data_IF_473204369002
#
_entry.id   IF_473204369002
#
_cell.length_a   1.000
_cell.length_b   1.000
_cell.length_c   1.000
_cell.angle_alpha   90.00
_cell.angle_beta   90.00
_cell.angle_gamma   90.00
#
_symmetry.space_group_name_H-M   'P 1'
#
loop_
_entity.id
_entity.type
_entity.pdbx_description
1 polymer ?
#
# COMPACT_ATOMS: atom_id res chain seq x y z
N UNK A 1 -10.29 -0.78 -10.19
CA UNK A 1 -11.16 -1.99 -9.75
C UNK A 1 -10.76 -1.89 -8.20
N UNK A 2 -11.05 -1.57 -6.99
CA UNK A 2 -10.43 -1.83 -5.89
C UNK A 2 -10.47 -3.22 -4.96
N UNK A 3 -9.11 -3.99 -4.03
CA UNK A 3 -9.19 -4.75 -3.42
C UNK A 3 -9.42 -4.43 -1.56
N UNK A 4 -10.70 -5.66 -1.82
CA UNK A 4 -11.23 -5.08 -0.60
C UNK A 4 -10.47 -6.82 0.49
N UNK A 5 -10.30 -5.89 1.95
CA UNK A 5 -9.39 -7.02 2.24
C UNK A 5 -10.50 -8.05 3.60
N UNK A 6 -11.28 -7.59 3.21
CA UNK A 6 -12.59 -8.29 4.27
C UNK A 6 -13.17 -10.10 3.08
N UNK A 7 -12.76 -9.36 1.85
CA UNK A 7 -13.39 -10.32 0.65
C UNK A 7 -12.43 -11.02 0.78
N UNK A 8 -10.82 -10.57 0.28
CA UNK A 8 -9.69 -11.28 -0.05
C UNK A 8 -9.75 -10.97 -2.14
N UNK A 9 -10.63 -10.16 -2.60
CA UNK A 9 -10.65 -10.42 -3.69
C UNK A 9 -10.74 -8.43 -4.85
N UNK A 10 -10.92 -8.45 -5.87
CA UNK A 10 -10.84 -7.23 -6.49
C UNK A 10 -12.52 -7.10 -6.85
N UNK A 11 -13.27 -5.99 -6.26
CA UNK A 11 -14.25 -5.82 -6.49
C UNK A 11 -14.51 -4.27 -6.88
N UNK A 12 -15.39 -4.10 -7.88
CA UNK A 12 -15.99 -2.58 -8.24
C UNK A 12 -16.76 -2.15 -7.06
N UNK A 13 -16.10 -1.18 -6.25
CA UNK A 13 -16.75 -0.97 -5.14
C UNK A 13 -18.58 -0.31 -5.97
N UNK A 14 -19.76 -0.34 -5.27
CA UNK A 14 -20.91 -0.03 -5.37
C UNK A 14 -21.26 0.69 -4.51
N UNK A 15 -21.96 1.94 -5.24
CA UNK A 15 -22.71 2.84 -3.81
C UNK A 15 -24.40 2.48 -3.99
N UNK A 16 -24.97 1.69 -2.77
CA UNK A 16 -26.31 1.08 -3.18
C UNK A 16 -26.97 2.12 -2.69
N UNK A 17 -27.95 2.51 -4.18
CA UNK A 17 -29.25 3.77 -3.80
C UNK A 17 -30.43 3.21 -3.67
N UNK A 18 -30.97 3.71 -2.11
CA UNK A 18 -32.30 2.68 -1.64
C UNK A 18 -33.23 3.89 -2.26
N UNK A 19 -34.21 3.16 -3.60
CA UNK A 19 -34.86 4.16 -4.40
C UNK A 19 -35.84 4.30 -3.54
N UNK A 20 -36.42 3.37 -2.58
CA UNK A 20 -37.62 3.80 -1.78
C UNK A 20 -36.90 5.11 -0.72
N UNK A 21 -36.07 5.09 0.08
CA UNK A 21 -35.81 6.44 0.75
C UNK A 21 -35.91 7.62 0.34
N UNK A 22 -35.36 7.33 -1.50
CA UNK A 22 -35.59 8.92 -2.16
C UNK A 22 -37.20 9.37 -2.09
N UNK A 23 -37.67 7.82 -2.86
CA UNK A 23 -39.58 8.00 -3.00
C UNK A 23 -40.05 8.79 -1.26
N UNK A 24 -39.74 8.28 -0.37
CA UNK A 24 -40.62 8.66 1.16
C UNK A 24 -40.05 10.11 0.93
N UNK A 25 -38.66 10.45 0.63
CA UNK A 25 -37.75 11.96 1.04
C UNK A 25 -38.56 12.98 -0.63
N UNK A 26 -39.06 12.14 -1.46
CA UNK A 26 -39.45 13.19 -2.02
C UNK A 26 -40.85 13.08 -2.30
N UNK A 27 -41.61 12.89 -1.46
CA UNK A 27 -43.04 13.28 -1.26
C UNK A 27 -42.87 14.84 -0.12
N UNK A 28 -41.65 15.11 0.48
CA UNK A 28 -41.61 16.48 0.62
C UNK A 28 -40.42 16.86 -0.51
N UNK A 29 -40.80 18.20 -1.32
CA UNK A 29 -39.51 18.46 -1.84
C UNK A 29 -38.56 19.08 -1.49
N UNK A 30 -38.48 19.36 0.04
CA UNK A 30 -37.19 20.31 0.68
C UNK A 30 -36.36 18.94 1.28
N UNK A 31 -37.12 17.78 1.37
CA UNK A 31 -36.57 16.21 1.84
C UNK A 31 -35.89 16.04 1.30
N UNK A 32 -36.30 15.69 -0.31
CA UNK A 32 -35.55 15.31 -1.52
C UNK A 32 -34.18 15.65 -1.58
N UNK A 33 -34.51 17.53 -1.82
CA UNK A 33 -33.00 18.14 -2.18
C UNK A 33 -31.92 18.02 -0.80
N UNK A 34 -32.28 18.06 0.65
CA UNK A 34 -31.50 16.98 1.60
C UNK A 34 -31.27 15.92 1.75
N UNK A 35 -31.74 15.05 1.38
CA UNK A 35 -31.35 13.62 0.91
C UNK A 35 -30.92 13.18 -0.35
N UNK A 36 -30.52 13.95 -1.43
CA UNK A 36 -29.69 13.78 -2.93
C UNK A 36 -27.80 14.59 -2.18
N UNK A 37 -28.21 15.67 -1.22
CA UNK A 37 -27.32 16.27 -0.96
C UNK A 37 -25.65 15.12 0.11
N UNK A 38 -27.06 15.08 0.94
CA UNK A 38 -26.71 14.20 2.24
C UNK A 38 -26.29 12.65 1.27
N UNK A 39 -26.90 12.11 0.28
CA UNK A 39 -26.31 10.81 -0.04
C UNK A 39 -25.10 11.39 -1.43
N UNK A 40 -24.67 12.59 -1.94
CA UNK A 40 -23.85 12.49 -2.22
C UNK A 40 -22.98 12.82 -1.82
N UNK A 41 -22.77 13.43 -0.81
CA UNK A 41 -21.51 14.21 0.38
C UNK A 41 -21.04 12.94 1.16
N UNK A 42 -21.99 12.40 1.90
CA UNK A 42 -21.75 11.46 2.82
C UNK A 42 -21.85 9.81 2.36
N UNK A 43 -22.26 9.43 1.14
CA UNK A 43 -22.36 8.24 0.68
C UNK A 43 -20.76 7.65 0.05
N UNK A 44 -20.26 6.91 1.12
CA UNK A 44 -18.92 6.72 0.53
C UNK A 44 -19.32 5.21 0.01
N UNK A 45 -18.24 4.96 -1.73
CA UNK A 45 -17.97 4.07 -2.03
C UNK A 45 -18.12 2.50 -0.94
N UNK A 46 -18.90 1.54 -0.70
CA UNK A 46 -19.24 0.07 0.18
C UNK A 46 -18.35 -0.93 -0.89
N UNK A 47 -18.24 -2.09 -0.22
CA UNK A 47 -17.86 -3.36 -1.20
C UNK A 47 -19.31 -3.82 -1.35
N UNK A 48 -19.05 -4.49 -2.42
CA UNK A 48 -20.96 -5.16 -2.46
C UNK A 48 -20.96 -6.48 -2.19
N UNK A 49 -19.68 -7.26 -1.90
CA UNK A 49 -20.20 -8.29 -0.98
C UNK A 49 -20.29 -8.28 0.32
N UNK A 50 -19.16 -7.63 0.68
CA UNK A 50 -19.38 -7.43 2.58
C UNK A 50 -19.60 -5.90 3.16
N UNK A 51 -20.43 -5.04 1.93
CA UNK A 51 -20.53 -3.73 2.72
C UNK A 51 -19.45 -3.02 3.38
N UNK A 52 -18.09 -3.94 3.34
CA UNK A 52 -16.80 -3.02 4.27
C UNK A 52 -17.35 -1.97 3.51
N UNK A 53 -16.23 -0.45 3.95
CA UNK A 53 -15.17 0.59 3.35
C UNK A 53 -13.88 0.39 3.59
N UNK A 54 -13.44 -1.07 4.32
CA UNK A 54 -11.81 -1.09 3.94
C UNK A 54 -11.25 -1.55 2.39
N UNK A 55 -10.85 -0.74 1.97
CA UNK A 55 -10.24 -1.29 0.57
C UNK A 55 -8.78 -0.80 0.73
N UNK A 56 -7.82 -1.17 0.23
CA UNK A 56 -6.37 -1.15 0.27
C UNK A 56 -6.33 -0.68 -0.98
N UNK A 57 -5.55 0.80 -1.00
CA UNK A 57 -4.97 1.15 -1.80
C UNK A 57 -3.89 0.37 -2.05
N UNK A 58 -3.83 -0.52 -3.28
CA UNK A 58 -2.15 -1.20 -3.68
C UNK A 58 -1.77 -0.09 -4.55
N UNK A 59 -1.50 0.60 -3.67
CA UNK A 59 -0.07 1.45 -4.20
C UNK A 59 0.99 0.75 -4.55
N UNK A 60 1.59 0.80 -5.68
CA UNK A 60 2.50 0.02 -6.93
C UNK A 60 4.00 -0.21 -5.85
N UNK A 61 3.91 -0.48 -4.85
CA UNK A 61 5.00 -1.27 -4.20
C UNK A 61 5.71 -1.99 -4.65
N UNK A 62 5.31 -2.91 -5.09
CA UNK A 62 5.46 -4.24 -6.20
C UNK A 62 7.28 -3.59 -6.67
N UNK A 63 7.05 -2.62 -7.50
CA UNK A 63 8.15 -2.62 -8.56
C UNK A 63 9.54 -1.55 -7.90
N UNK A 64 8.92 -1.07 -7.36
CA UNK A 64 9.94 -0.52 -5.87
C UNK A 64 10.32 -1.39 -5.13
N UNK A 65 10.25 -1.91 -4.56
CA UNK A 65 10.87 -2.81 -3.52
C UNK A 65 11.60 -3.82 -4.25
N UNK A 66 11.55 -4.30 -5.46
CA UNK A 66 12.32 -5.43 -6.21
C UNK A 66 14.32 -4.28 -6.74
N UNK A 67 13.44 -3.01 -6.78
CA UNK A 67 14.67 -2.35 -7.52
C UNK A 67 15.76 -2.10 -6.21
N UNK A 68 14.79 -1.48 -4.99
CA UNK A 68 15.31 -1.17 -3.86
C UNK A 68 16.37 -2.34 -3.18
N UNK A 69 15.92 -3.76 -3.17
CA UNK A 69 16.52 -4.83 -2.80
C UNK A 69 17.46 -5.20 -3.73
N UNK A 70 17.76 -4.93 -4.92
CA UNK A 70 18.84 -5.22 -5.73
C UNK A 70 20.68 -3.99 -5.52
N UNK A 71 19.82 -2.89 -5.38
CA UNK A 71 20.56 -2.31 -4.83
C UNK A 71 21.36 -2.15 -3.22
N UNK A 72 20.98 -2.21 -2.34
CA UNK A 72 21.24 -2.82 -1.18
C UNK A 72 21.74 -4.46 -0.78
N UNK A 73 21.44 -5.63 -1.75
CA UNK A 73 22.70 -6.52 -1.92
C UNK A 73 24.01 -6.17 -2.79
N UNK A 74 23.77 -5.39 -3.63
CA UNK A 74 25.25 -4.74 -4.05
C UNK A 74 26.13 -3.94 -3.38
N UNK A 75 25.82 -3.22 -2.20
CA UNK A 75 26.27 -2.47 -1.34
C UNK A 75 26.66 -3.26 -0.53
N UNK A 76 26.13 -4.71 -0.26
CA UNK A 76 26.57 -5.71 1.01
C UNK A 76 27.85 -6.10 0.29
N UNK A 77 27.61 -6.46 -0.90
CA UNK A 77 28.86 -7.29 -1.43
C UNK A 77 29.60 -6.26 -1.64
N UNK A 78 29.63 -5.45 -2.00
CA UNK A 78 30.91 -4.14 -2.04
C UNK A 78 31.97 -4.13 -0.24
N UNK A 79 31.08 -4.02 0.72
CA UNK A 79 31.00 -3.70 1.92
C UNK A 79 31.96 -4.91 2.51
N UNK A 80 31.23 -5.98 2.32
CA UNK A 80 32.11 -7.64 2.21
C UNK A 80 33.91 -7.81 1.57
N UNK A 81 33.87 -7.03 0.31
CA UNK A 81 34.91 -7.48 -0.36
C UNK A 81 36.16 -6.51 0.65
N UNK A 82 35.30 -5.26 0.90
CA UNK A 82 36.58 -4.31 1.38
C UNK A 82 36.56 -4.61 2.59
N UNK A 83 36.00 -5.37 3.17
CA UNK A 83 36.23 -5.70 4.72
C UNK A 83 37.24 -6.98 4.88
N UNK A 84 36.95 -7.89 3.27
CA UNK A 84 38.23 -9.06 3.29
C UNK A 84 39.38 -8.05 3.24
N UNK A 85 39.80 -6.67 2.18
CA UNK A 85 41.17 -6.55 2.01
C UNK A 85 41.71 -5.54 2.91
N UNK A 86 40.83 -5.22 4.06
CA UNK A 86 41.06 -4.88 5.05
C UNK A 86 41.99 -5.96 6.39
N UNK A 87 41.29 -6.67 6.26
CA UNK A 87 41.87 -8.21 7.26
C UNK A 87 42.79 -8.49 6.48
N UNK A 88 43.24 -8.80 5.22
CA UNK A 88 44.34 -9.39 4.54
C UNK A 88 45.18 -7.99 5.07
N UNK A 89 45.14 -6.69 4.82
CA UNK A 89 46.45 -5.96 4.92
C UNK A 89 46.84 -5.50 6.32
N UNK A 90 45.94 -5.98 7.09
CA UNK A 90 45.95 -5.97 8.75
C UNK A 90 46.99 -6.94 9.15
N UNK A 91 46.90 -8.55 8.55
CA UNK A 91 47.94 -9.46 8.91
C UNK A 91 49.09 -8.94 7.96
N UNK A 92 49.26 -8.82 6.82
CA UNK A 92 50.52 -8.43 5.95
C UNK A 92 51.33 -6.86 6.95
N UNK A 93 50.62 -6.40 7.74
CA UNK A 93 51.29 -5.50 8.90
C UNK A 93 51.80 -5.94 9.80
N UNK A 94 51.16 -7.04 10.28
CA UNK A 94 51.74 -8.14 11.47
C UNK A 94 52.81 -9.02 11.13
N UNK A 95 52.70 -9.27 9.93
CA UNK A 95 53.80 -10.41 9.60
C UNK A 95 55.04 -9.28 9.51
N UNK A 96 55.01 -8.22 8.89
CA UNK A 96 56.19 -7.04 8.70
C UNK A 96 56.65 -6.41 9.70
N UNK A 97 55.89 -6.51 10.97
CA UNK A 97 56.09 -6.32 12.54
C UNK A 97 56.85 -7.22 13.16
N UNK A 98 57.11 -8.42 12.81
CA UNK A 98 57.51 -9.76 13.18
C UNK A 98 59.25 -10.03 12.83
N UNK A 99 59.39 -9.83 10.98
CA UNK A 99 60.40 -9.98 10.44
C UNK A 99 61.14 -8.75 10.76
N UNK A 100 61.37 -7.68 11.58
CA UNK A 100 62.57 -6.62 12.10
C UNK A 100 62.16 -6.39 13.22
#
# INVERSE_FOLDING_TARGET
MKYCKNCNQNVTPTKKFSILWFLINCLWIVGGVFYVLYYFMFKKNACPICNSSNFENVIQESAFVSQVGEFNNKADDYIARKKQEIEVLKEQKRLKKISH
#
